data_IF_584821913150
#
_entry.id   IF_584821913150
#
_cell.length_a   1.000
_cell.length_b   1.000
_cell.length_c   1.000
_cell.angle_alpha   90.00
_cell.angle_beta   90.00
_cell.angle_gamma   90.00
#
_symmetry.space_group_name_H-M   'P 1'
#
loop_
_entity.id
_entity.type
_entity.pdbx_description
1 polymer ?
#
# COMPACT_ATOMS: atom_id res chain seq x y z
N UNK A 1 -5.19 5.75 25.64
CA UNK A 1 -4.87 5.62 27.44
C UNK A 1 -4.25 6.53 27.35
N UNK A 2 -4.09 7.57 28.85
CA UNK A 2 -3.26 8.62 29.09
C UNK A 2 -2.17 8.24 29.10
N UNK A 3 -1.76 6.82 29.79
CA UNK A 3 -0.29 6.31 30.08
C UNK A 3 0.23 6.18 28.99
N UNK A 4 -0.09 5.74 27.67
CA UNK A 4 0.25 5.37 26.31
C UNK A 4 0.58 7.04 25.78
N UNK A 5 -0.18 7.71 25.74
CA UNK A 5 0.10 9.34 25.25
C UNK A 5 1.47 9.58 25.77
N UNK A 6 1.12 9.39 27.10
CA UNK A 6 2.63 10.09 28.09
C UNK A 6 4.13 8.90 27.60
N UNK A 7 4.22 7.68 27.52
CA UNK A 7 4.88 6.97 27.10
C UNK A 7 5.45 7.59 25.65
N UNK A 8 4.38 7.59 24.90
CA UNK A 8 4.62 8.09 23.65
C UNK A 8 5.33 9.40 23.48
N UNK A 9 4.91 10.30 24.37
CA UNK A 9 5.65 11.27 24.65
C UNK A 9 6.78 12.09 25.17
N UNK A 10 6.75 10.59 26.24
CA UNK A 10 8.10 10.50 26.62
C UNK A 10 9.60 9.89 25.89
N UNK A 11 9.13 8.77 24.94
CA UNK A 11 9.93 8.21 23.76
C UNK A 11 10.46 9.28 22.87
N UNK A 12 9.74 10.62 22.66
CA UNK A 12 10.23 11.28 21.71
C UNK A 12 9.79 10.86 20.18
N UNK A 13 8.88 9.37 20.04
CA UNK A 13 8.47 8.69 18.68
C UNK A 13 7.46 8.30 18.82
N UNK A 14 7.01 7.50 17.68
CA UNK A 14 5.45 7.74 17.47
C UNK A 14 5.39 5.86 18.22
N UNK A 15 6.31 5.16 19.33
CA UNK A 15 6.08 4.12 19.38
C UNK A 15 6.99 4.01 20.85
N UNK A 16 7.01 3.08 21.90
CA UNK A 16 7.88 3.03 23.04
C UNK A 16 7.90 1.62 23.18
N UNK A 17 9.04 1.21 24.18
CA UNK A 17 9.76 -0.16 24.52
C UNK A 17 10.09 0.10 25.96
N UNK A 18 9.14 -0.42 26.97
CA UNK A 18 9.11 -0.95 28.82
C UNK A 18 10.40 -1.78 28.99
N UNK A 19 10.58 -2.02 28.12
CA UNK A 19 12.12 -3.46 28.77
C UNK A 19 13.42 -2.33 29.20
N UNK A 20 13.76 -3.34 30.30
CA UNK A 20 14.66 -2.87 30.89
C UNK A 20 16.11 -3.01 29.96
N UNK A 21 16.04 -3.57 29.16
CA UNK A 21 17.06 -4.50 28.43
C UNK A 21 16.76 -3.59 26.67
N UNK A 22 18.04 -3.68 26.47
CA UNK A 22 18.15 -3.58 24.90
C UNK A 22 18.90 -4.84 23.93
N UNK A 23 19.10 -4.47 22.76
CA UNK A 23 19.45 -5.97 22.25
C UNK A 23 20.94 -6.25 22.65
N UNK A 24 21.90 -5.29 22.96
CA UNK A 24 23.01 -5.54 23.19
C UNK A 24 23.45 -6.11 24.49
N UNK A 25 22.19 -6.43 25.57
CA UNK A 25 21.64 -6.68 27.38
C UNK A 25 21.38 -8.07 27.37
N UNK A 26 20.82 -8.64 25.81
CA UNK A 26 19.79 -9.82 26.23
C UNK A 26 20.58 -11.12 26.32
N UNK A 27 21.81 -10.95 26.35
CA UNK A 27 22.30 -12.21 26.73
C UNK A 27 22.74 -13.49 26.08
N UNK A 28 23.41 -14.26 26.45
CA UNK A 28 23.57 -15.65 25.30
C UNK A 28 22.53 -17.02 26.28
N UNK A 29 22.69 -16.96 27.71
CA UNK A 29 22.07 -18.33 27.57
C UNK A 29 20.31 -18.12 27.54
N UNK A 30 19.89 -17.42 28.11
CA UNK A 30 18.24 -17.19 27.58
C UNK A 30 18.06 -15.90 26.36
N UNK A 31 18.55 -16.07 25.11
CA UNK A 31 18.50 -15.24 24.49
C UNK A 31 16.87 -15.07 23.41
N UNK A 32 16.61 -16.66 23.60
CA UNK A 32 15.21 -16.69 23.20
C UNK A 32 14.17 -15.86 23.96
N UNK A 33 13.85 -16.10 25.60
CA UNK A 33 13.37 -15.60 26.24
C UNK A 33 13.36 -14.04 26.45
N UNK A 34 14.54 -13.72 26.28
CA UNK A 34 14.87 -12.47 26.73
C UNK A 34 14.62 -11.75 25.44
N UNK A 35 14.74 -12.26 24.02
CA UNK A 35 14.16 -11.42 22.86
C UNK A 35 12.97 -11.42 22.58
N UNK A 36 12.32 -12.26 23.04
CA UNK A 36 10.31 -12.40 23.06
C UNK A 36 10.15 -11.55 24.16
N UNK A 37 10.88 -11.77 25.43
CA UNK A 37 9.86 -10.39 26.60
C UNK A 37 10.76 -8.79 26.40
N UNK A 38 11.74 -8.58 25.28
CA UNK A 38 11.88 -7.34 24.56
C UNK A 38 11.01 -7.03 23.65
N UNK A 39 10.83 -8.33 22.92
CA UNK A 39 9.56 -7.41 21.78
C UNK A 39 8.30 -7.35 22.16
N UNK A 40 7.44 -8.03 23.29
CA UNK A 40 6.56 -7.88 23.89
C UNK A 40 6.40 -6.48 24.98
N UNK A 41 6.91 -6.03 25.02
CA UNK A 41 8.05 -4.77 25.99
C UNK A 41 7.82 -3.42 25.08
N UNK A 42 7.06 -3.73 23.81
CA UNK A 42 6.60 -2.71 22.89
C UNK A 42 5.26 -2.34 23.00
N UNK A 43 4.83 -0.90 22.99
CA UNK A 43 3.97 -0.19 22.27
C UNK A 43 2.72 -1.12 21.66
N UNK A 44 1.56 -0.89 21.52
CA UNK A 44 0.47 -2.17 21.05
C UNK A 44 0.87 -2.24 19.34
N UNK A 45 0.91 -0.77 18.89
CA UNK A 45 1.26 -0.78 17.67
C UNK A 45 2.65 -1.66 16.64
N UNK A 46 3.81 -0.98 17.35
CA UNK A 46 4.35 -1.51 17.16
C UNK A 46 4.92 -3.01 17.53
N UNK A 47 4.06 -3.87 18.44
CA UNK A 47 3.88 -5.05 18.84
C UNK A 47 3.22 -5.70 17.48
N UNK A 48 2.05 -5.55 17.34
CA UNK A 48 1.54 -5.97 16.45
C UNK A 48 1.92 -6.28 14.96
N UNK A 49 3.45 -5.77 14.67
CA UNK A 49 4.10 -5.05 13.57
C UNK A 49 5.00 -7.03 13.48
N UNK A 50 5.55 -7.16 15.01
CA UNK A 50 5.86 -8.64 14.94
C UNK A 50 4.97 -9.68 14.93
N UNK A 51 4.03 -9.65 15.84
CA UNK A 51 3.16 -10.53 15.96
C UNK A 51 2.01 -11.29 14.05
N UNK A 52 2.27 -10.01 13.35
CA UNK A 52 1.45 -10.17 12.11
C UNK A 52 2.22 -11.02 11.50
N UNK A 53 3.33 -10.06 11.55
CA UNK A 53 4.62 -10.87 10.61
C UNK A 53 5.47 -12.34 10.90
N UNK A 54 4.65 -12.90 11.94
CA UNK A 54 5.02 -14.57 12.83
C UNK A 54 6.61 -14.55 13.05
N UNK A 55 6.83 -13.18 13.77
CA UNK A 55 8.82 -12.88 13.92
C UNK A 55 8.80 -14.26 15.51
N UNK A 56 8.64 -14.52 16.08
CA UNK A 56 8.31 -15.78 16.86
C UNK A 56 8.45 -17.02 16.38
N UNK A 57 8.19 -17.31 14.74
CA UNK A 57 8.62 -18.55 14.28
C UNK A 57 9.92 -18.34 13.85
N UNK A 58 10.23 -17.65 13.35
CA UNK A 58 11.76 -17.18 12.83
C UNK A 58 12.31 -16.92 13.90
N UNK A 59 12.48 -16.77 15.45
CA UNK A 59 13.11 -16.58 16.48
C UNK A 59 13.12 -18.11 16.68
N UNK A 60 12.04 -18.74 16.92
CA UNK A 60 12.60 -20.75 16.62
C UNK A 60 13.65 -20.78 16.02
N UNK A 61 13.09 -21.04 14.88
CA UNK A 61 14.13 -21.66 13.84
C UNK A 61 15.39 -21.30 13.77
N UNK A 62 16.07 -20.29 14.20
CA UNK A 62 17.16 -19.48 14.41
C UNK A 62 17.47 -19.98 15.98
N UNK A 63 16.40 -20.38 16.63
CA UNK A 63 17.06 -20.86 18.35
C UNK A 63 17.75 -21.83 17.92
N UNK A 64 16.78 -22.96 17.36
CA UNK A 64 16.95 -24.10 16.97
C UNK A 64 18.02 -24.56 16.24
N UNK A 65 18.34 -23.93 15.30
CA UNK A 65 19.59 -24.04 14.39
C UNK A 65 20.69 -22.99 15.44
N UNK A 66 21.01 -23.01 16.42
CA UNK A 66 21.90 -22.11 17.33
C UNK A 66 22.42 -20.74 16.78
N UNK A 67 21.83 -20.02 15.81
CA UNK A 67 22.09 -18.59 15.32
C UNK A 67 21.60 -17.55 16.11
N UNK A 68 20.59 -17.55 16.84
CA UNK A 68 19.50 -16.31 17.11
C UNK A 68 20.59 -15.37 17.75
N UNK A 69 21.45 -16.17 18.95
CA UNK A 69 22.60 -15.23 19.64
C UNK A 69 23.12 -14.58 18.49
N UNK A 70 23.66 -14.59 17.32
CA UNK A 70 25.01 -14.57 16.48
C UNK A 70 23.97 -13.43 15.69
N UNK A 71 22.91 -13.96 15.02
CA UNK A 71 22.12 -13.09 14.35
C UNK A 71 21.72 -11.58 15.03
N UNK A 72 21.29 -11.82 16.77
CA UNK A 72 21.15 -10.59 17.45
C UNK A 72 22.20 -9.83 17.81
N UNK A 73 23.46 -10.43 17.94
CA UNK A 73 24.46 -9.61 18.58
C UNK A 73 25.31 -8.72 16.61
N UNK A 74 24.88 -9.81 15.38
CA UNK A 74 25.41 -8.39 14.65
C UNK A 74 24.23 -7.59 14.35
N UNK A 75 23.22 -7.73 14.69
CA UNK A 75 21.82 -6.31 14.55
C UNK A 75 22.41 -4.98 15.40
N UNK A 76 22.66 -5.97 16.94
CA UNK A 76 22.72 -4.83 17.51
C UNK A 76 24.04 -4.13 17.82
N UNK A 77 25.18 -4.77 17.14
CA UNK A 77 26.22 -4.00 16.40
C UNK A 77 26.41 -3.33 15.52
N UNK A 78 25.25 -3.58 14.88
CA UNK A 78 24.97 -2.24 13.44
C UNK A 78 24.22 -0.84 14.10
N UNK A 79 25.17 0.08 13.51
CA UNK A 79 24.73 1.59 14.25
C UNK A 79 23.33 1.63 13.22
N UNK A 80 22.07 1.83 13.37
CA UNK A 80 21.23 1.93 12.71
C UNK A 80 20.40 3.05 13.16
N UNK A 81 21.23 3.60 14.19
CA UNK A 81 20.39 4.96 15.02
C UNK A 81 20.30 6.11 13.86
N UNK A 82 19.05 7.07 14.10
CA UNK A 82 18.85 8.17 13.37
C UNK A 82 20.17 8.96 13.39
N UNK A 83 21.02 9.10 14.27
CA UNK A 83 22.64 9.91 13.93
C UNK A 83 23.03 8.96 12.77
N UNK A 84 23.10 7.69 12.76
CA UNK A 84 24.14 7.17 11.54
C UNK A 84 23.55 6.87 10.37
N UNK A 85 21.91 7.19 10.15
CA UNK A 85 21.14 7.07 9.05
C UNK A 85 19.65 7.23 9.35
N UNK A 86 19.03 8.26 8.17
CA UNK A 86 17.83 9.34 8.52
C UNK A 86 17.29 8.23 7.88
N UNK A 87 15.44 8.59 9.24
CA UNK A 87 14.37 7.73 9.20
C UNK A 87 14.24 7.77 7.09
N UNK A 88 14.38 8.54 6.63
CA UNK A 88 13.72 8.38 4.93
C UNK A 88 15.12 7.34 4.16
N UNK A 89 16.42 7.64 4.79
CA UNK A 89 17.33 6.41 3.96
C UNK A 89 17.10 5.07 4.73
N UNK A 90 16.85 5.00 6.25
CA UNK A 90 16.01 3.60 6.91
C UNK A 90 15.11 2.92 5.91
N UNK A 91 14.22 3.99 5.61
CA UNK A 91 12.62 3.35 4.70
C UNK A 91 13.08 3.32 3.15
N UNK A 92 14.55 3.49 2.92
CA UNK A 92 14.88 2.98 1.37
C UNK A 92 15.74 1.88 1.67
N UNK A 93 16.24 1.19 2.92
CA UNK A 93 17.31 0.27 2.95
C UNK A 93 15.98 -0.42 3.50
N UNK A 94 15.00 -0.16 4.17
CA UNK A 94 14.00 -1.58 4.64
C UNK A 94 12.90 -1.68 2.83
N UNK A 95 12.67 -1.02 1.99
CA UNK A 95 12.36 -0.84 0.60
C UNK A 95 12.94 -1.98 -0.31
N UNK A 96 14.57 -1.91 -0.09
CA UNK A 96 15.29 -2.39 -0.97
C UNK A 96 15.49 -4.08 -0.09
N UNK A 97 15.32 -4.81 0.99
CA UNK A 97 15.14 -5.48 1.54
C UNK A 97 13.89 -6.12 1.42
N UNK A 98 12.63 -5.37 1.29
CA UNK A 98 11.34 -6.46 0.83
C UNK A 98 11.89 -6.94 -0.45
N UNK A 99 11.83 -5.87 -1.12
CA UNK A 99 12.48 -6.19 -3.14
C UNK A 99 12.87 -7.26 -3.20
N UNK A 100 14.12 -7.71 -2.43
CA UNK A 100 15.15 -8.57 -2.22
C UNK A 100 14.18 -9.87 -2.12
N UNK A 101 13.69 -9.39 -1.11
CA UNK A 101 13.05 -11.19 -0.02
C UNK A 101 11.56 -11.35 -1.15
N UNK A 102 11.24 -10.38 -1.91
CA UNK A 102 10.17 -10.56 -3.05
C UNK A 102 10.71 -11.56 -4.32
N UNK A 103 11.68 -11.10 -4.75
CA UNK A 103 12.87 -11.77 -5.94
C UNK A 103 13.06 -13.03 -5.19
N UNK A 104 13.59 -12.91 -4.30
CA UNK A 104 13.95 -14.63 -3.60
C UNK A 104 13.10 -15.59 -3.83
N UNK A 105 11.74 -14.78 -2.68
CA UNK A 105 10.46 -16.02 -2.53
C UNK A 105 10.02 -16.62 -3.89
N UNK A 106 10.33 -17.76 -4.48
CA UNK A 106 9.68 -18.23 -5.89
C UNK A 106 8.03 -18.10 -6.24
N UNK A 107 7.41 -18.05 -5.12
CA UNK A 107 5.88 -18.49 -4.83
C UNK A 107 4.76 -17.70 -4.44
N UNK A 108 5.13 -16.75 -3.69
CA UNK A 108 3.86 -15.68 -3.51
C UNK A 108 4.37 -14.07 -3.42
N UNK A 109 5.30 -14.05 -2.88
CA UNK A 109 5.67 -12.52 -2.88
C UNK A 109 5.45 -11.69 -4.05
N UNK A 110 5.22 -12.53 -5.29
CA UNK A 110 5.25 -11.91 -6.70
C UNK A 110 3.69 -11.09 -6.99
N UNK A 111 2.70 -11.60 -6.27
CA UNK A 111 1.24 -11.49 -6.39
C UNK A 111 0.88 -10.05 -5.36
N UNK A 112 1.79 -9.46 -4.06
CA UNK A 112 1.69 -8.60 -3.21
C UNK A 112 2.29 -7.60 -3.82
N UNK A 113 3.54 -7.78 -4.35
CA UNK A 113 4.34 -6.36 -4.76
C UNK A 113 4.26 -6.10 -6.03
N UNK A 114 3.95 -4.41 -6.36
CA UNK A 114 3.62 -3.79 -7.39
C UNK A 114 5.36 -3.29 -7.60
N UNK A 115 5.95 -3.74 -9.25
CA UNK A 115 6.84 -3.42 -9.62
C UNK A 115 7.55 -1.89 -9.85
N UNK A 116 8.49 -1.54 -9.18
CA UNK A 116 9.01 0.13 -8.52
C UNK A 116 8.42 0.72 -9.82
N UNK A 117 8.82 0.67 -11.22
CA UNK A 117 8.50 1.27 -12.73
C UNK A 117 6.90 1.47 -12.32
N UNK A 118 6.44 0.61 -12.30
CA UNK A 118 4.89 0.68 -12.12
C UNK A 118 4.47 1.75 -11.06
N UNK A 119 5.06 1.48 -10.07
CA UNK A 119 4.41 2.61 -8.86
C UNK A 119 5.38 4.02 -9.24
N UNK A 120 6.28 4.20 -9.29
CA UNK A 120 6.82 5.32 -9.77
C UNK A 120 6.18 6.22 -11.22
N UNK A 121 5.94 5.35 -12.15
CA UNK A 121 4.95 5.97 -13.09
C UNK A 121 3.64 5.95 -12.81
N UNK A 122 2.95 5.41 -12.09
CA UNK A 122 1.59 5.85 -11.75
C UNK A 122 1.74 6.66 -10.69
N UNK A 123 2.85 7.05 -10.22
CA UNK A 123 2.64 7.83 -8.84
C UNK A 123 2.84 9.44 -9.42
N UNK A 124 3.49 9.47 -10.23
CA UNK A 124 3.97 10.38 -11.52
C UNK A 124 2.47 11.11 -12.12
N UNK A 125 2.04 10.10 -12.95
CA UNK A 125 0.96 10.62 -13.61
C UNK A 125 -0.34 10.84 -12.28
N UNK A 126 -0.66 10.47 -11.28
CA UNK A 126 -1.41 11.41 -9.92
C UNK A 126 -0.95 12.62 -9.75
N UNK A 127 0.33 12.73 -9.45
CA UNK A 127 0.91 14.21 -9.33
C UNK A 127 1.45 15.02 -10.21
N UNK A 128 1.55 14.93 -11.00
CA UNK A 128 2.19 16.05 -11.99
C UNK A 128 1.35 17.06 -12.01
N UNK A 129 0.58 17.29 -11.99
CA UNK A 129 -0.75 17.97 -12.18
C UNK A 129 -1.11 18.90 -11.15
N UNK A 130 -0.81 18.18 -10.04
CA UNK A 130 -1.19 19.19 -8.92
C UNK A 130 0.75 19.51 -8.55
N UNK A 131 1.46 19.80 -9.05
CA UNK A 131 2.72 19.77 -8.33
C UNK A 131 2.65 21.53 -8.36
N UNK A 132 1.84 22.77 -8.63
CA UNK A 132 1.99 23.98 -7.98
C UNK A 132 1.13 23.87 -6.38
N UNK A 133 -0.02 23.40 -6.68
CA UNK A 133 -0.82 22.96 -5.17
C UNK A 133 0.28 22.57 -4.38
N UNK A 134 1.05 21.35 -4.69
CA UNK A 134 2.02 20.59 -3.89
C UNK A 134 2.85 21.18 -3.17
N UNK A 135 3.46 22.42 -4.04
CA UNK A 135 4.57 23.83 -3.58
C UNK A 135 4.18 24.56 -2.26
N UNK A 136 2.76 24.57 -2.32
CA UNK A 136 2.00 26.00 -1.34
C UNK A 136 2.92 25.44 0.08
N UNK A 137 3.10 26.74 0.75
CA UNK A 137 3.48 26.71 2.36
C UNK A 137 2.38 25.81 3.44
N UNK A 138 2.87 24.96 4.01
CA UNK A 138 1.79 24.44 4.74
C UNK A 138 0.70 23.74 4.51
N UNK A 139 1.04 23.08 3.06
CA UNK A 139 -0.05 22.19 2.11
C UNK A 139 -0.14 20.71 3.49
N UNK A 140 -1.49 20.39 3.74
CA UNK A 140 -1.05 18.83 3.81
C UNK A 140 -2.54 17.98 2.98
N UNK A 141 -2.22 16.71 2.57
CA UNK A 141 -2.43 15.92 1.99
C UNK A 141 -2.81 14.65 2.56
N UNK A 142 -3.30 13.63 2.26
CA UNK A 142 -3.89 12.47 1.92
C UNK A 142 -3.82 11.77 0.70
N UNK A 143 -2.56 10.43 1.17
CA UNK A 143 -2.82 9.44 -0.10
C UNK A 143 -3.37 7.99 0.63
N UNK A 144 -4.54 7.44 -0.03
CA UNK A 144 -4.81 6.05 0.09
C UNK A 144 -4.35 5.42 -0.81
N UNK A 145 -4.41 4.07 -0.23
CA UNK A 145 -4.14 2.87 -0.98
C UNK A 145 -5.75 1.30 -0.15
N UNK A 146 -6.26 1.13 -0.84
CA UNK A 146 -7.99 -0.14 -0.44
C UNK A 146 -6.71 -1.74 -0.51
N UNK A 147 -5.82 -1.61 -1.54
CA UNK A 147 -5.42 -2.48 -1.38
C UNK A 147 -3.12 -2.81 -1.01
N UNK A 148 -3.38 -1.69 0.00
CA UNK A 148 -1.92 -1.30 0.25
C UNK A 148 -0.39 -2.35 -0.01
N UNK A 149 -0.76 -3.60 -0.02
CA UNK A 149 -0.27 -4.40 -0.20
C UNK A 149 1.50 -4.22 0.81
N UNK A 150 2.62 -3.82 0.73
CA UNK A 150 3.79 -3.22 1.54
C UNK A 150 3.84 -2.20 1.55
N UNK A 151 2.76 -1.50 0.88
CA UNK A 151 3.22 0.20 1.16
C UNK A 151 3.78 0.79 0.30
N UNK A 152 3.82 0.11 -0.82
CA UNK A 152 4.94 0.93 -2.24
C UNK A 152 4.30 2.28 -2.71
N UNK A 153 2.90 2.13 -2.71
CA UNK A 153 2.33 3.44 -2.99
C UNK A 153 2.15 4.39 -2.57
N UNK A 154 1.81 3.84 -1.40
CA UNK A 154 1.94 5.09 -0.21
C UNK A 154 3.31 5.82 -0.17
N UNK A 155 4.53 5.06 0.08
CA UNK A 155 5.92 5.32 0.12
C UNK A 155 6.18 6.41 -1.40
N UNK A 156 5.99 5.78 -2.40
CA UNK A 156 6.13 6.23 -3.51
C UNK A 156 5.74 7.83 -3.54
N UNK A 157 4.21 8.16 -3.36
CA UNK A 157 3.51 9.02 -2.90
C UNK A 157 4.31 10.29 -2.00
N UNK A 158 4.58 9.45 -0.95
CA UNK A 158 5.73 10.19 -0.03
C UNK A 158 6.94 11.13 -0.43
N UNK A 159 7.36 10.23 -1.23
CA UNK A 159 8.69 10.26 -1.69
C UNK A 159 8.65 11.68 -2.90
N UNK A 160 7.56 11.03 -3.43
CA UNK A 160 7.71 12.10 -4.55
C UNK A 160 7.28 13.86 -3.69
N UNK A 161 6.21 13.63 -2.91
CA UNK A 161 5.76 15.36 -2.75
C UNK A 161 6.90 15.69 -1.41
N UNK A 162 7.76 14.50 -1.26
CA UNK A 162 8.86 15.28 0.02
C UNK A 162 9.75 16.01 -1.04
N UNK A 163 10.21 15.51 -2.07
CA UNK A 163 11.36 15.83 -3.50
C UNK A 163 10.86 17.06 -3.82
N UNK A 164 9.54 17.36 -4.13
CA UNK A 164 9.39 18.54 -4.71
C UNK A 164 8.53 19.63 -3.28
N UNK A 165 8.32 19.38 -2.07
CA UNK A 165 8.12 20.00 -0.76
C UNK A 165 8.90 19.20 -0.03
N UNK A 166 9.73 19.29 0.84
CA UNK A 166 10.05 18.96 2.19
C UNK A 166 9.58 19.57 3.44
N UNK A 167 8.75 20.45 3.57
CA UNK A 167 7.61 20.76 4.03
C UNK A 167 6.38 20.59 4.19
N UNK A 168 6.24 20.00 3.11
CA UNK A 168 4.57 19.33 2.47
C UNK A 168 4.14 18.34 4.07
N UNK A 169 2.92 18.04 4.04
CA UNK A 169 2.95 17.08 5.39
C UNK A 169 1.73 16.20 4.23
N UNK A 170 1.89 15.03 3.69
CA UNK A 170 1.55 13.95 3.55
C UNK A 170 1.11 12.78 4.47
N UNK A 171 -0.10 12.31 4.60
CA UNK A 171 -0.76 11.83 5.72
C UNK A 171 -0.83 10.38 4.42
N UNK A 172 -0.54 8.95 5.03
CA UNK A 172 -0.81 7.77 4.71
C UNK A 172 -1.54 7.02 5.34
N UNK A 173 -2.98 6.43 4.21
CA UNK A 173 -3.95 5.57 4.85
C UNK A 173 -3.98 4.07 3.78
N UNK A 174 -3.72 3.13 4.19
CA UNK A 174 -4.16 1.82 4.02
C UNK A 174 -4.51 0.67 4.77
N UNK A 175 -5.73 -0.07 3.23
CA UNK A 175 -5.98 -0.96 3.92
C UNK A 175 -5.37 -2.26 3.56
N UNK A 176 -5.35 -3.64 3.90
CA UNK A 176 -4.82 -4.52 3.76
C UNK A 176 -5.15 -6.12 4.15
N UNK A 177 -5.13 -7.41 3.35
CA UNK A 177 -6.06 -8.23 3.55
C UNK A 177 -4.88 -9.55 3.91
N UNK A 178 -4.06 -8.82 3.57
CA UNK A 178 -2.89 -10.09 4.21
C UNK A 178 -2.27 -9.93 5.05
N UNK A 179 -1.86 -10.16 6.51
CA UNK A 179 -1.85 -10.23 8.19
C UNK A 179 -0.38 -9.71 7.22
N UNK A 180 1.26 -10.22 6.69
CA UNK A 180 2.12 -10.41 6.21
C UNK A 180 2.57 -9.09 5.85
N UNK A 181 1.78 -9.03 4.42
CA UNK A 181 2.23 -7.64 3.44
C UNK A 181 1.55 -6.33 4.58
N UNK A 182 0.34 -6.38 5.34
CA UNK A 182 -0.01 -5.37 6.46
C UNK A 182 1.21 -5.15 6.89
N UNK A 183 1.93 -5.84 7.95
CA UNK A 183 2.54 -5.73 9.07
C UNK A 183 4.52 -5.05 8.57
N UNK A 184 4.29 -5.46 7.06
CA UNK A 184 5.22 -4.56 6.15
C UNK A 184 5.24 -3.27 5.76
N UNK A 185 3.68 -3.42 5.15
CA UNK A 185 3.23 -2.00 5.52
C UNK A 185 3.23 -0.94 6.41
N UNK A 186 2.90 -1.18 7.48
CA UNK A 186 2.67 -0.74 8.98
C UNK A 186 4.23 -0.39 9.08
N UNK A 187 5.05 -1.53 9.09
CA UNK A 187 6.69 -1.33 9.69
C UNK A 187 7.44 -0.59 8.74
N UNK A 188 7.13 -0.12 7.90
CA UNK A 188 7.47 1.02 6.76
C UNK A 188 7.27 2.42 6.67
N UNK A 189 6.04 2.37 7.62
CA UNK A 189 5.42 3.56 7.63
C UNK A 189 5.61 4.08 9.04
N UNK A 190 5.99 3.42 9.81
CA UNK A 190 6.27 3.53 11.37
C UNK A 190 7.80 4.13 11.34
N UNK A 191 8.83 3.66 10.08
CA UNK A 191 9.82 4.14 10.16
C UNK A 191 10.19 5.39 9.82
N UNK A 192 8.79 5.80 9.04
CA UNK A 192 8.67 6.96 7.96
C UNK A 192 8.08 8.01 8.90
N UNK A 193 7.61 7.84 10.13
CA UNK A 193 7.07 8.73 11.03
C UNK A 193 5.96 8.84 10.63
N UNK A 194 5.10 7.50 10.02
CA UNK A 194 3.50 8.29 10.26
C UNK A 194 2.75 7.68 11.14
N UNK A 195 1.62 7.81 11.35
CA UNK A 195 0.48 7.53 11.77
C UNK A 195 0.27 5.97 11.94
N UNK A 196 0.80 4.68 12.33
CA UNK A 196 0.36 3.89 11.83
C UNK A 196 -1.45 3.03 11.91
N UNK A 197 -1.92 3.76 13.13
CA UNK A 197 -3.09 3.54 13.02
C UNK A 197 -4.21 3.88 12.00
N UNK A 198 -3.54 4.43 10.71
CA UNK A 198 -4.08 4.64 9.58
C UNK A 198 -4.22 3.60 8.65
N UNK A 199 -3.39 2.54 8.83
CA UNK A 199 -3.11 1.28 8.12
C UNK A 199 -3.81 0.55 8.91
N UNK A 200 -4.77 -0.24 7.49
CA UNK A 200 -5.92 -1.34 8.24
C UNK A 200 -5.73 -2.87 7.99
N UNK A 201 -5.68 -3.51 8.96
CA UNK A 201 -6.33 -4.92 8.74
C UNK A 201 -6.95 -5.44 8.22
N UNK A 202 -7.63 -6.12 6.83
CA UNK A 202 -8.90 -6.71 6.87
C UNK A 202 -9.52 -6.57 5.54
N UNK A 203 -10.49 -6.92 4.96
CA UNK A 203 -10.91 -7.24 3.64
C UNK A 203 -11.84 -5.90 2.74
N UNK A 204 -11.33 -5.10 2.65
CA UNK A 204 -11.55 -3.32 1.84
C UNK A 204 -13.04 -3.52 1.07
N UNK A 205 -13.51 -4.92 0.68
CA UNK A 205 -14.39 -4.74 0.37
C UNK A 205 -15.89 -5.06 0.86
N UNK A 206 -15.78 -6.02 1.43
CA UNK A 206 -16.61 -6.63 3.43
C UNK A 206 -16.62 -5.47 4.21
N UNK A 207 -15.26 -5.35 5.01
CA UNK A 207 -15.18 -4.18 5.96
C UNK A 207 -14.00 -3.17 5.99
N UNK A 208 -14.69 -1.96 5.35
CA UNK A 208 -14.22 -0.68 4.85
C UNK A 208 -13.95 0.00 6.04
N UNK A 209 -12.94 0.34 6.63
CA UNK A 209 -12.49 0.11 8.50
C UNK A 209 -12.34 2.04 8.05
N UNK A 210 -12.13 2.28 6.94
CA UNK A 210 -11.85 3.58 6.64
C UNK A 210 -13.29 4.46 5.72
N UNK A 211 -14.29 3.81 6.32
CA UNK A 211 -15.48 3.80 5.42
C UNK A 211 -15.87 5.48 5.41
N UNK A 212 -15.83 6.19 6.66
CA UNK A 212 -16.27 7.43 6.46
C UNK A 212 -14.80 9.04 5.94
N UNK A 213 -13.82 8.45 5.85
CA UNK A 213 -12.51 8.81 5.39
C UNK A 213 -12.84 9.11 3.63
N UNK A 214 -12.41 10.65 3.35
CA UNK A 214 -12.39 10.73 1.53
C UNK A 214 -10.88 11.15 1.75
N UNK A 215 -10.07 11.12 0.53
CA UNK A 215 -9.00 11.08 0.36
C UNK A 215 -8.20 12.01 -0.91
N UNK A 216 -7.17 12.87 -0.86
CA UNK A 216 -6.77 14.05 -2.09
C UNK A 216 -6.13 13.09 -3.36
N UNK A 217 -5.42 11.97 -2.53
CA UNK A 217 -4.65 11.05 -3.81
C UNK A 217 -5.18 9.60 -3.24
N UNK A 218 -5.32 8.66 -4.61
CA UNK A 218 -5.54 7.28 -4.37
C UNK A 218 -4.61 6.86 -5.30
N UNK A 219 -3.59 5.44 -4.87
CA UNK A 219 -3.25 4.83 -5.93
C UNK A 219 -3.23 3.47 -5.40
N UNK A 220 -4.13 2.26 -6.52
CA UNK A 220 -4.08 0.99 -5.93
C UNK A 220 -3.48 -0.26 -7.62
N UNK A 221 -3.10 -0.91 -7.25
CA UNK A 221 -2.70 -1.97 -7.88
C UNK A 221 -4.02 -3.47 -7.69
N UNK A 222 -5.10 -3.15 -7.64
CA UNK A 222 -5.87 -4.33 -6.61
C UNK A 222 -6.01 -5.59 -7.63
N UNK A 223 -5.61 -6.98 -6.92
CA UNK A 223 -5.67 -8.26 -7.09
C UNK A 223 -6.03 -8.88 -8.80
N UNK A 224 -5.82 -8.78 -9.57
CA UNK A 224 -5.86 -9.69 -10.99
C UNK A 224 -6.80 -10.76 -11.28
N UNK A 225 -7.70 -10.82 -11.69
CA UNK A 225 -8.61 -12.18 -12.24
C UNK A 225 -9.22 -12.55 -10.89
N UNK A 226 -9.36 -12.07 -9.59
CA UNK A 226 -9.28 -12.55 -8.35
C UNK A 226 -10.91 -12.76 -8.05
N UNK A 227 -11.22 -13.92 -7.47
CA UNK A 227 -12.76 -13.78 -7.46
C UNK A 227 -13.35 -12.93 -5.78
N UNK A 228 -14.42 -12.49 -5.57
CA UNK A 228 -15.18 -12.02 -4.45
C UNK A 228 -15.87 -12.98 -4.31
N UNK A 229 -16.19 -14.26 -4.55
CA UNK A 229 -17.12 -15.23 -3.65
C UNK A 229 -17.45 -15.45 -2.43
N UNK A 230 -16.26 -15.34 -1.49
CA UNK A 230 -16.13 -15.28 -0.50
C UNK A 230 -17.34 -13.93 0.30
N UNK A 231 -17.42 -12.93 -0.08
CA UNK A 231 -17.20 -11.82 0.11
C UNK A 231 -18.91 -11.15 -1.03
N UNK A 232 -19.40 -12.29 -1.45
CA UNK A 232 -20.46 -11.87 -2.47
C UNK A 232 -21.67 -11.16 -2.08
N UNK A 233 -22.11 -12.13 -0.45
CA UNK A 233 -22.89 -11.52 -0.37
C UNK A 233 -23.04 -10.05 0.58
N UNK A 234 -22.13 -9.69 1.06
CA UNK A 234 -21.53 -8.30 1.72
C UNK A 234 -21.69 -6.96 0.55
N UNK A 235 -21.23 -7.41 -0.37
CA UNK A 235 -20.98 -6.71 -1.75
C UNK A 235 -22.87 -6.15 -2.63
N UNK A 236 -23.57 -7.98 -2.29
CA UNK A 236 -24.41 -7.74 -3.04
C UNK A 236 -25.65 -6.71 -2.00
N UNK A 237 -25.29 -6.89 -0.88
CA UNK A 237 -26.41 -6.37 0.34
C UNK A 237 -25.98 -5.17 0.22
N UNK A 238 -25.09 -4.39 -0.04
CA UNK A 238 -24.74 -2.88 0.17
C UNK A 238 -25.61 -2.56 -1.26
N UNK A 239 -25.10 -3.47 -2.80
CA UNK A 239 -25.53 -3.02 -3.96
C UNK A 239 -26.96 -2.83 -3.61
N UNK A 240 -27.46 -3.92 -3.75
CA UNK A 240 -29.27 -3.95 -3.52
C UNK A 240 -30.23 -2.75 -2.33
N UNK A 241 -28.75 -2.65 -0.97
CA UNK A 241 -29.60 -1.67 0.17
C UNK A 241 -29.60 -0.50 -0.36
N UNK A 242 -28.38 -0.40 -0.47
CA UNK A 242 -27.95 1.13 -0.59
C UNK A 242 -27.91 1.74 -2.03
N UNK A 243 -27.94 0.87 -2.96
CA UNK A 243 -28.26 1.75 -4.07
C UNK A 243 -27.06 2.45 -4.54
N UNK A 244 -26.95 3.42 -5.14
CA UNK A 244 -26.13 4.60 -5.23
C UNK A 244 -25.46 5.44 -4.39
N UNK A 245 -26.70 5.39 -3.22
CA UNK A 245 -25.94 5.91 -2.00
C UNK A 245 -24.59 4.70 -1.17
N UNK A 246 -24.47 3.89 -1.65
CA UNK A 246 -23.39 2.75 -1.49
C UNK A 246 -21.90 2.58 -2.72
N UNK A 247 -21.25 2.27 -2.55
CA UNK A 247 -20.40 2.05 -3.38
C UNK A 247 -20.24 1.52 -4.43
N UNK A 248 -21.65 0.47 -4.49
CA UNK A 248 -21.37 -0.69 -5.65
C UNK A 248 -22.66 0.09 -6.15
N UNK A 249 -23.00 0.66 -6.26
CA UNK A 249 -24.76 0.91 -7.18
C UNK A 249 -24.55 1.07 -8.46
N UNK A 250 -23.85 1.56 -9.14
CA UNK A 250 -23.26 1.69 -10.63
C UNK A 250 -23.76 -0.19 -11.18
N UNK A 251 -23.31 -0.73 -10.47
CA UNK A 251 -23.81 -2.45 -11.01
C UNK A 251 -22.37 -3.44 -10.60
N UNK A 252 -22.49 -4.44 -10.34
CA UNK A 252 -21.98 -5.56 -10.06
C UNK A 252 -21.03 -6.24 -11.39
N UNK A 253 -19.32 -5.98 -10.95
CA UNK A 253 -18.57 -7.25 -12.21
C UNK A 253 -19.27 -8.57 -11.83
N UNK A 254 -18.76 -9.61 -13.03
CA UNK A 254 -18.93 -11.11 -12.61
C UNK A 254 -18.27 -11.51 -11.34
N UNK A 255 -18.37 -12.30 -10.98
CA UNK A 255 -17.94 -12.96 -9.49
C UNK A 255 -16.20 -13.22 -9.70
N UNK A 256 -16.01 -13.53 -11.07
CA UNK A 256 -14.85 -14.16 -10.80
C UNK A 256 -13.39 -12.92 -11.02
N UNK A 257 -14.22 -11.65 -10.77
CA UNK A 257 -13.10 -10.64 -11.15
C UNK A 257 -13.55 -9.65 -10.32
N UNK A 258 -13.13 -9.34 -8.83
CA UNK A 258 -13.33 -8.07 -8.50
C UNK A 258 -12.54 -6.77 -8.78
N UNK A 259 -11.88 -6.75 -9.59
CA UNK A 259 -10.87 -5.63 -9.79
C UNK A 259 -11.90 -4.25 -10.11
N UNK A 260 -12.60 -4.35 -10.53
CA UNK A 260 -13.53 -2.83 -10.90
C UNK A 260 -15.16 -2.93 -9.85
N UNK A 261 -14.41 -3.45 -8.46
CA UNK A 261 -15.01 -3.19 -7.15
C UNK A 261 -14.28 -2.03 -6.01
N UNK A 262 -13.03 -2.59 -6.42
CA UNK A 262 -12.11 -1.49 -5.97
C UNK A 262 -11.99 -0.52 -6.34
N UNK A 263 -12.04 -0.10 -7.86
CA UNK A 263 -12.29 1.56 -8.63
C UNK A 263 -13.23 1.90 -8.33
N UNK A 264 -14.57 1.17 -8.12
CA UNK A 264 -15.83 2.15 -7.53
C UNK A 264 -15.72 1.94 -6.60
N UNK A 265 -15.16 1.12 -5.09
CA UNK A 265 -14.22 1.95 -4.01
C UNK A 265 -13.79 2.85 -3.85
N UNK A 266 -12.55 3.21 -4.62
CA UNK A 266 -12.07 4.11 -4.83
C UNK A 266 -12.39 5.56 -5.41
N UNK A 267 -13.34 5.44 -6.52
CA UNK A 267 -14.38 6.35 -6.88
C UNK A 267 -15.08 7.17 -5.77
N UNK A 268 -16.02 6.06 -4.71
CA UNK A 268 -16.52 6.51 -3.44
C UNK A 268 -15.82 7.10 -2.45
N UNK A 269 -14.41 7.04 -2.40
CA UNK A 269 -13.28 7.92 -1.27
C UNK A 269 -12.87 8.85 -2.29
N UNK A 270 -13.42 9.65 -3.18
CA UNK A 270 -12.55 10.76 -4.01
C UNK A 270 -13.15 11.58 -3.27
N UNK A 271 -11.99 12.60 -2.89
CA UNK A 271 -12.46 13.95 -2.08
C UNK A 271 -12.78 14.55 -3.82
N UNK A 272 -11.50 15.64 -4.19
CA UNK A 272 -11.58 16.34 -5.06
C UNK A 272 -10.48 16.02 -5.97
N UNK A 273 -9.87 14.87 -6.14
CA UNK A 273 -8.35 14.33 -6.75
C UNK A 273 -8.07 13.55 -7.54
N UNK A 274 -7.43 12.89 -8.47
CA UNK A 274 -6.92 12.33 -9.23
C UNK A 274 -6.57 10.33 -8.77
N UNK A 275 -7.21 9.44 -9.30
CA UNK A 275 -6.42 8.48 -9.17
C UNK A 275 -6.07 7.67 -10.48
N UNK A 276 -5.35 6.61 -9.61
CA UNK A 276 -4.87 5.47 -10.56
C UNK A 276 -5.25 4.24 -10.85
N UNK A 277 -5.68 3.38 -11.19
CA UNK A 277 -5.89 1.88 -11.15
C UNK A 277 -5.95 1.01 -12.54
N UNK A 278 -5.07 0.18 -12.78
CA UNK A 278 -4.80 -1.04 -13.95
C UNK A 278 -5.74 -2.16 -13.98
N UNK A 279 -6.58 -1.50 -15.18
CA UNK A 279 -7.77 -2.86 -15.25
C UNK A 279 -8.92 -2.17 -16.90
N UNK A 280 -8.85 -3.18 -17.66
CA UNK A 280 -9.94 -3.02 -19.19
C UNK A 280 -10.30 -4.46 -19.29
N UNK A 281 -11.26 -5.08 -18.74
CA UNK A 281 -11.99 -6.24 -20.12
C UNK A 281 -13.83 -6.22 -19.18
N UNK A 282 -14.64 -6.24 -19.91
CA UNK A 282 -15.92 -6.94 -20.18
C UNK A 282 -16.83 -6.86 -20.73
N UNK A 283 -17.94 -7.18 -21.63
CA UNK A 283 -18.68 -7.78 -22.72
C UNK A 283 -19.91 -6.60 -22.59
N UNK A 284 -20.17 -6.01 -23.30
CA UNK A 284 -21.25 -5.06 -23.70
C UNK A 284 -22.65 -5.80 -22.20
N UNK A 285 -23.67 -4.74 -22.30
CA UNK A 285 -24.87 -5.35 -21.40
C UNK A 285 -24.45 -6.07 -19.86
N UNK A 286 -22.97 -6.13 -19.71
CA UNK A 286 -22.81 -6.84 -18.17
C UNK A 286 -23.32 -5.52 -17.19
N UNK A 287 -22.70 -5.47 -15.98
CA UNK A 287 -22.52 -5.48 -14.61
C UNK A 287 -21.32 -4.71 -14.88
N UNK A 288 -19.96 -5.01 -15.99
CA UNK A 288 -18.84 -4.19 -15.91
C UNK A 288 -19.12 -3.04 -17.01
N UNK A 289 -20.33 -3.30 -17.68
CA UNK A 289 -20.63 -2.07 -18.57
C UNK A 289 -21.12 -1.18 -18.05
N UNK A 290 -21.70 -1.20 -17.00
CA UNK A 290 -22.72 -0.41 -16.34
C UNK A 290 -21.72 0.29 -15.69
N UNK A 291 -21.12 -0.55 -14.97
CA UNK A 291 -19.78 0.44 -14.26
C UNK A 291 -18.98 1.12 -15.42
N UNK A 292 -18.50 1.10 -16.44
CA UNK A 292 -17.83 2.02 -17.40
C UNK A 292 -18.88 2.38 -17.77
N UNK A 293 -19.84 2.83 -18.14
CA UNK A 293 -21.16 3.36 -18.50
C UNK A 293 -20.89 4.74 -16.94
N UNK A 294 -20.90 4.38 -16.08
CA UNK A 294 -21.04 5.34 -14.85
C UNK A 294 -20.04 6.45 -14.89
N UNK A 295 -18.36 5.67 -14.82
CA UNK A 295 -17.43 6.34 -14.93
C UNK A 295 -17.33 7.49 -16.03
N UNK A 296 -17.48 7.16 -17.50
CA UNK A 296 -17.83 7.92 -18.49
C UNK A 296 -18.85 9.40 -18.40
N UNK A 297 -20.12 8.47 -18.21
CA UNK A 297 -21.20 9.59 -18.34
C UNK A 297 -20.81 10.43 -16.64
N UNK A 298 -20.24 10.08 -15.83
CA UNK A 298 -20.13 10.96 -15.03
C UNK A 298 -18.78 11.79 -15.28
N UNK A 299 -18.00 11.48 -16.39
CA UNK A 299 -17.12 12.41 -16.87
C UNK A 299 -15.63 11.89 -15.91
N UNK A 300 -15.41 10.93 -14.85
CA UNK A 300 -14.61 10.48 -13.93
C UNK A 300 -13.04 10.30 -14.87
N UNK A 301 -13.30 9.76 -16.33
CA UNK A 301 -12.11 9.24 -16.96
C UNK A 301 -11.43 10.01 -17.52
N UNK A 302 -9.86 10.52 -17.09
CA UNK A 302 -9.04 11.19 -17.46
C UNK A 302 -8.12 10.41 -18.29
N UNK A 303 -7.53 9.38 -18.68
CA UNK A 303 -6.44 8.97 -19.67
C UNK A 303 -6.54 7.52 -18.89
N UNK A 304 -6.33 6.45 -20.12
CA UNK A 304 -6.00 5.25 -20.37
C UNK A 304 -4.26 4.86 -20.66
N UNK A 305 -3.25 4.58 -19.99
CA UNK A 305 -1.91 4.43 -20.36
C UNK A 305 -2.14 3.11 -20.53
N UNK A 306 -2.05 2.09 -21.95
CA UNK A 306 -1.36 1.09 -22.03
C UNK A 306 0.21 0.62 -21.68
N UNK A 307 0.09 -0.13 -20.70
CA UNK A 307 2.07 -0.52 -20.21
C UNK A 307 2.01 -2.21 -21.40
N UNK A 308 3.61 -2.31 -21.44
CA UNK A 308 4.12 -3.13 -21.79
C UNK A 308 3.66 -4.76 -21.31
N UNK A 309 3.77 -5.72 -22.18
CA UNK A 309 3.18 -7.07 -20.90
C UNK A 309 4.47 -7.76 -20.64
N UNK A 310 4.16 -7.91 -19.67
CA UNK A 310 5.08 -8.60 -18.89
C UNK A 310 5.92 -7.61 -17.89
N UNK A 311 5.36 -6.73 -17.46
CA UNK A 311 5.23 -5.89 -16.29
C UNK A 311 5.28 -5.84 -15.03
N UNK A 312 4.46 -7.02 -14.78
CA UNK A 312 4.14 -7.54 -13.57
C UNK A 312 4.82 -8.69 -13.33
N UNK A 313 4.86 -9.80 -11.94
CA UNK A 313 5.23 -10.49 -11.49
C UNK A 313 4.67 -11.46 -11.99
N UNK A 314 5.41 -12.95 -12.58
CA UNK A 314 4.72 -14.18 -12.61
C UNK A 314 3.31 -14.06 -13.64
N UNK A 315 3.08 -13.05 -14.39
CA UNK A 315 2.11 -12.41 -15.00
C UNK A 315 2.02 -11.57 -17.04
N UNK A 316 2.17 -12.47 -18.08
CA UNK A 316 2.08 -11.80 -19.30
C UNK A 316 1.13 -11.10 -19.70
N UNK A 317 0.18 -10.91 -19.01
CA UNK A 317 -0.99 -10.11 -19.13
C UNK A 317 -0.78 -8.79 -19.69
N UNK A 318 -1.74 -8.05 -21.05
CA UNK A 318 -1.82 -6.74 -21.04
C UNK A 318 -2.33 -5.86 -19.88
N UNK A 319 -1.77 -4.92 -19.22
CA UNK A 319 -2.31 -4.23 -18.76
C UNK A 319 -2.14 -2.67 -18.47
N UNK A 320 -3.29 -1.64 -17.93
CA UNK A 320 -3.52 -0.35 -18.29
C UNK A 320 -3.76 0.12 -16.98
N UNK A 321 -2.96 1.70 -16.98
CA UNK A 321 -3.37 2.49 -15.85
C UNK A 321 -4.86 3.30 -16.23
N UNK A 322 -5.33 3.13 -15.59
CA UNK A 322 -6.73 4.32 -15.14
C UNK A 322 -6.52 5.93 -14.35
N UNK A 323 -6.54 6.92 -14.99
CA UNK A 323 -6.04 8.09 -14.30
C UNK A 323 -7.90 8.73 -14.62
N UNK A 324 -7.99 8.99 -13.25
CA UNK A 324 -9.56 9.30 -12.65
C UNK A 324 -9.21 11.11 -12.29
N UNK A 325 -9.85 11.32 -12.49
CA UNK A 325 -10.20 12.90 -11.68
C UNK A 325 -11.89 12.94 -11.76
N UNK A 326 -12.22 14.14 -10.55
CA UNK A 326 -13.51 14.75 -10.59
C UNK A 326 -13.28 16.22 -10.77
N UNK A 327 -12.11 16.64 -10.87
CA UNK A 327 -11.76 18.10 -11.57
C UNK A 327 -10.80 18.17 -12.48
N UNK A 328 -11.60 17.86 -13.58
CA UNK A 328 -11.08 17.47 -15.20
C UNK A 328 -11.00 19.34 -15.85
N UNK A 329 -9.58 19.83 -16.40
CA UNK A 329 -10.16 21.07 -16.69
C UNK A 329 -11.27 21.28 -17.62
N UNK A 330 -11.65 22.36 -18.08
CA UNK A 330 -12.73 22.38 -18.92
C UNK A 330 -12.51 22.11 -20.30
N UNK A 331 -11.17 22.06 -21.06
CA UNK A 331 -11.05 21.95 -22.37
C UNK A 331 -11.14 19.89 -22.43
N UNK A 332 -10.71 19.96 -21.64
CA UNK A 332 -10.37 17.98 -21.21
C UNK A 332 -12.15 17.36 -20.69
N UNK A 333 -12.91 17.94 -20.58
CA UNK A 333 -13.99 17.90 -20.24
C UNK A 333 -15.24 17.08 -21.31
N UNK A 334 -15.91 15.78 -20.75
CA UNK A 334 -16.35 15.11 -21.89
C UNK A 334 -15.18 14.16 -22.75
N UNK A 335 -14.07 14.41 -22.51
CA UNK A 335 -13.05 13.80 -23.47
C UNK A 335 -11.72 12.68 -22.51
N UNK A 336 -11.77 11.64 -23.13
CA UNK A 336 -10.53 10.60 -22.57
C UNK A 336 -9.24 10.90 -23.30
N UNK A 337 -8.26 10.71 -22.72
CA UNK A 337 -7.04 10.83 -23.58
C UNK A 337 -6.60 8.72 -23.31
N UNK A 338 -5.98 8.55 -24.33
CA UNK A 338 -5.69 7.11 -24.83
C UNK A 338 -4.12 7.12 -24.84
N UNK A 339 -3.24 6.49 -24.20
CA UNK A 339 -1.59 6.85 -24.32
C UNK A 339 -1.05 5.12 -24.47
N UNK A 340 -0.73 4.84 -25.76
CA UNK A 340 0.02 3.46 -25.68
C UNK A 340 1.45 3.44 -26.07
N UNK A 341 1.84 3.05 -24.49
CA UNK A 341 2.90 2.94 -23.69
C UNK A 341 3.66 1.79 -24.19
N UNK A 342 2.93 0.48 -24.81
CA UNK A 342 3.44 -0.63 -24.96
C UNK A 342 4.66 -1.13 -25.78
N UNK A 343 5.13 -0.15 -26.22
CA UNK A 343 7.03 -0.29 -26.72
C UNK A 343 8.23 1.05 -25.75
N UNK A 344 7.23 1.69 -24.65
CA UNK A 344 8.11 2.51 -24.07
C UNK A 344 8.74 1.58 -22.99
N UNK A 345 9.78 0.51 -23.16
CA UNK A 345 10.15 -0.12 -22.02
C UNK A 345 11.86 -0.37 -22.59
N UNK A 346 12.55 -0.99 -21.63
CA UNK A 346 13.66 -1.24 -21.70
C UNK A 346 13.94 -2.53 -21.03
N UNK A 347 14.38 -3.65 -21.83
CA UNK A 347 14.18 -4.92 -21.74
C UNK A 347 15.51 -5.34 -20.70
N UNK A 348 15.16 -5.76 -19.48
CA UNK A 348 15.54 -6.14 -18.29
C UNK A 348 16.81 -7.46 -18.93
N UNK A 349 17.38 -7.64 -18.07
CA UNK A 349 18.04 -8.86 -18.71
C UNK A 349 17.52 -10.87 -18.04
N UNK A 350 16.61 -9.80 -16.76
CA UNK A 350 15.82 -11.09 -16.43
C UNK A 350 14.33 -10.42 -16.61
N UNK A 351 13.17 -11.25 -16.89
CA UNK A 351 12.02 -10.90 -17.30
C UNK A 351 11.57 -11.26 -15.65
N UNK A 352 10.36 -10.20 -15.46
CA UNK A 352 9.60 -9.92 -14.24
C UNK A 352 8.14 -10.90 -14.25
N UNK A 353 7.77 -11.22 -15.80
CA UNK A 353 6.75 -11.96 -15.91
C UNK A 353 6.84 -13.22 -15.86
N UNK A 354 6.03 -14.05 -16.52
CA UNK A 354 6.02 -14.96 -16.81
C UNK A 354 7.40 -15.77 -17.56
N UNK A 355 8.08 -16.38 -17.54
CA UNK A 355 8.83 -17.28 -17.85
C UNK A 355 9.19 -17.00 -19.55
#
# INVERSE_FOLDING_TARGET
DAREKFLIKAAGESFFNTSPMDLSKLGSSDIKSNLLAYINSFSKDAREIFEHFRFDEFINTLAEANLLYKVVQKVANTDLSPAAISNHDMGLVFEELIRRFAESSNDTAGEHFTPRDIVRLTTSLVFMEDNDALTEKGIIRTIYDPTAGTGGFLSSGMEYVHELNPKAVMRAFGQELNAESYAICKGDMLIKGQDVSRIKLGNTLSNDQLANDKFDYMLSNPPFGVDWKKVEKDIKDEHNVKGFDGRFGPGLPRVSDGSLLFLMHLIDKMRDYLNGSPLFTGGAGSGESEIRRHILESDLLETIVALPTDMFYNTGIATYVWVLSNKKDAERKGKVQLINGVHLYQKMRKSLGSK
#
